data_IF_080623284370
#
_entry.id   IF_080623284370
#
_cell.length_a   1.000
_cell.length_b   1.000
_cell.length_c   1.000
_cell.angle_alpha   90.00
_cell.angle_beta   90.00
_cell.angle_gamma   90.00
#
_symmetry.space_group_name_H-M   'P 1'
#
loop_
_entity.id
_entity.type
_entity.pdbx_description
1 polymer ?
#
# COMPACT_ATOMS: atom_id res chain seq x y z
N UNK A 1 -16.19 -3.01 11.78
CA UNK A 1 -15.36 -4.19 11.28
C UNK A 1 -15.20 -4.17 9.92
N UNK A 2 -14.27 -3.62 8.76
CA UNK A 2 -14.05 -3.99 7.38
C UNK A 2 -13.70 -5.10 6.92
N UNK A 3 -13.61 -5.42 5.70
CA UNK A 3 -13.57 -6.85 5.06
C UNK A 3 -12.59 -6.33 4.31
N UNK A 4 -11.72 -8.03 5.23
CA UNK A 4 -10.67 -8.33 4.30
C UNK A 4 -10.30 -9.02 3.09
N UNK A 5 -11.51 -8.42 2.14
CA UNK A 5 -11.88 -9.27 0.81
C UNK A 5 -11.80 -8.15 -0.68
N UNK A 6 -10.82 -7.02 -0.05
CA UNK A 6 -9.84 -6.25 -1.36
C UNK A 6 -9.25 -6.93 -2.44
N UNK A 7 -9.71 -6.84 -3.51
CA UNK A 7 -8.93 -7.47 -4.69
C UNK A 7 -7.71 -6.59 -4.71
N UNK A 8 -7.24 -5.40 -4.20
CA UNK A 8 -6.51 -5.10 -4.18
C UNK A 8 -5.20 -4.41 -3.22
N UNK A 9 -4.08 -4.31 -3.19
CA UNK A 9 -3.07 -4.50 -2.24
C UNK A 9 -2.38 -2.74 -2.19
N UNK A 10 -2.61 -2.56 -1.47
CA UNK A 10 -1.68 -0.48 -1.42
C UNK A 10 -0.54 -0.73 -1.31
N UNK A 11 0.05 0.55 -2.02
CA UNK A 11 1.62 0.49 -2.35
C UNK A 11 1.66 2.01 -2.00
N UNK A 12 2.87 2.74 -1.73
CA UNK A 12 3.34 4.44 -1.86
C UNK A 12 3.94 4.47 -2.89
N UNK A 13 4.01 5.41 -3.27
CA UNK A 13 5.43 6.03 -4.24
C UNK A 13 6.30 6.99 -2.90
N UNK A 14 5.95 6.75 -2.03
CA UNK A 14 6.65 7.55 -0.79
C UNK A 14 7.64 6.22 0.13
N UNK A 15 8.92 6.59 -0.22
CA UNK A 15 9.79 5.51 0.67
C UNK A 15 10.00 5.86 1.77
N UNK A 16 10.42 6.80 2.40
CA UNK A 16 9.94 7.62 3.70
C UNK A 16 8.56 7.37 4.93
N UNK A 17 7.46 7.18 3.97
CA UNK A 17 6.37 7.22 4.68
C UNK A 17 6.31 5.41 4.88
N UNK A 18 6.51 4.51 3.87
CA UNK A 18 6.40 3.14 4.05
C UNK A 18 7.66 2.62 5.05
N UNK A 19 8.66 3.65 5.05
CA UNK A 19 10.01 2.91 6.31
C UNK A 19 9.14 3.61 7.81
N UNK A 20 8.87 4.97 7.96
CA UNK A 20 8.30 5.68 9.00
C UNK A 20 7.19 4.48 9.36
N UNK A 21 6.53 4.04 8.75
CA UNK A 21 5.52 2.59 9.34
C UNK A 21 6.17 1.29 9.87
N UNK A 22 6.96 1.05 9.43
CA UNK A 22 8.09 -0.34 9.46
C UNK A 22 8.55 -0.18 10.88
N UNK A 23 9.35 0.63 10.65
CA UNK A 23 9.88 1.29 12.40
C UNK A 23 9.08 1.50 13.47
N UNK A 24 8.17 2.28 13.09
CA UNK A 24 7.26 2.63 14.13
C UNK A 24 6.52 0.90 14.70
N UNK A 25 5.88 0.63 13.66
CA UNK A 25 5.39 -0.97 14.07
C UNK A 25 6.57 -1.92 14.55
N UNK A 26 7.56 -2.05 14.38
CA UNK A 26 8.64 -2.39 14.25
C UNK A 26 9.23 -2.51 15.81
N UNK A 27 9.06 -0.84 16.49
CA UNK A 27 9.23 -0.61 17.67
C UNK A 27 8.32 -1.33 18.83
N UNK A 28 6.76 -0.95 18.20
CA UNK A 28 5.80 -1.03 18.71
C UNK A 28 5.49 -2.40 19.54
N UNK A 29 5.45 -3.16 18.19
CA UNK A 29 5.09 -4.54 17.93
C UNK A 29 6.26 -5.92 18.42
N UNK A 30 7.39 -5.23 18.20
CA UNK A 30 9.13 -5.81 18.99
C UNK A 30 8.98 -7.43 18.23
N UNK A 31 8.44 -7.20 16.24
CA UNK A 31 8.47 -8.17 15.50
C UNK A 31 8.99 -7.29 14.14
N UNK A 32 9.86 -8.31 13.09
CA UNK A 32 10.09 -7.77 12.37
C UNK A 32 9.35 -6.75 11.11
N UNK A 33 9.60 -6.02 10.43
CA UNK A 33 8.93 -5.29 9.52
C UNK A 33 9.35 -4.95 7.86
N UNK A 34 8.78 -5.20 7.11
CA UNK A 34 9.62 -5.03 5.86
C UNK A 34 8.79 -3.94 4.86
N UNK A 35 9.97 -3.22 4.10
CA UNK A 35 9.65 -2.64 3.29
C UNK A 35 10.25 -3.17 1.87
N UNK A 36 9.08 -3.43 1.25
CA UNK A 36 9.42 -4.06 -0.52
C UNK A 36 9.69 -2.89 -1.52
N UNK A 37 10.54 -3.22 -2.02
CA UNK A 37 10.79 -2.06 -3.86
C UNK A 37 10.17 -2.82 -4.58
N UNK A 38 8.83 -2.32 -5.16
CA UNK A 38 8.27 -3.16 -6.33
C UNK A 38 8.67 -2.22 -7.52
N UNK A 39 8.92 -2.43 -8.79
CA UNK A 39 8.51 -1.96 -9.98
C UNK A 39 7.12 -1.83 -10.43
N UNK A 40 6.90 -0.42 -10.51
CA UNK A 40 5.34 -0.27 -10.65
C UNK A 40 5.24 -1.14 -12.80
N UNK A 41 3.95 -1.53 -12.70
CA UNK A 41 3.40 -1.91 -14.06
C UNK A 41 1.88 -1.45 -14.41
N UNK A 42 1.49 -1.78 -15.33
CA UNK A 42 0.05 -1.33 -15.95
C UNK A 42 -0.81 -2.11 -14.96
N UNK A 43 -0.67 -2.76 -14.25
CA UNK A 43 -1.82 -3.42 -13.02
C UNK A 43 -1.67 -2.97 -11.88
N UNK A 44 -0.57 -1.60 -11.73
CA UNK A 44 -0.52 -0.49 -10.46
C UNK A 44 -1.23 0.57 -10.67
N UNK A 45 -2.14 1.29 -10.53
CA UNK A 45 -3.17 2.22 -10.03
C UNK A 45 -2.85 3.26 -9.05
N UNK A 46 -3.07 4.79 -9.81
CA UNK A 46 -3.04 5.72 -8.86
C UNK A 46 -4.50 5.45 -8.15
N UNK A 47 -4.59 5.30 -6.54
CA UNK A 47 -5.65 5.39 -5.92
C UNK A 47 -6.58 6.67 -6.05
N UNK A 48 -6.09 7.79 -6.42
CA UNK A 48 -6.67 9.34 -5.89
C UNK A 48 -7.98 9.25 -7.50
N UNK A 49 -6.96 8.81 -8.52
CA UNK A 49 -7.56 9.15 -9.87
C UNK A 49 -8.84 8.19 -9.67
N UNK A 50 -8.34 6.71 -9.37
CA UNK A 50 -10.00 5.48 -9.47
C UNK A 50 -10.29 5.83 -8.96
N UNK A 51 -10.63 6.27 -7.30
CA UNK A 51 -11.52 7.06 -6.61
C UNK A 51 -12.43 7.76 -7.12
N UNK A 52 -11.84 9.13 -7.56
CA UNK A 52 -12.23 9.93 -8.25
C UNK A 52 -13.26 9.53 -9.97
N UNK A 53 -12.77 8.73 -10.82
CA UNK A 53 -13.20 8.39 -11.47
C UNK A 53 -14.51 7.23 -11.23
N UNK A 54 -14.33 6.18 -9.84
CA UNK A 54 -15.50 5.71 -9.60
C UNK A 54 -16.64 6.45 -9.23
N UNK A 55 -16.57 7.61 -8.50
CA UNK A 55 -17.42 8.05 -8.13
C UNK A 55 -18.35 8.96 -9.11
N UNK A 56 -17.35 9.01 -9.94
CA UNK A 56 -17.98 10.25 -11.06
C UNK A 56 -18.85 9.27 -12.22
N UNK A 57 -18.52 8.33 -12.68
CA UNK A 57 -19.19 7.07 -13.10
C UNK A 57 -20.80 6.55 -12.21
N UNK A 58 -20.46 6.76 -10.83
CA UNK A 58 -21.86 6.88 -10.15
C UNK A 58 -22.36 8.05 -10.29
N UNK A 59 -22.37 9.03 -10.54
CA UNK A 59 -22.91 10.07 -10.75
C UNK A 59 -22.91 11.42 -9.24
N UNK A 60 -21.96 10.95 -8.81
CA UNK A 60 -21.33 11.94 -7.63
C UNK A 60 -20.26 12.83 -7.98
N UNK A 61 -20.24 13.52 -7.86
CA UNK A 61 -19.25 14.70 -8.50
C UNK A 61 -18.10 15.63 -7.96
N UNK A 62 -18.72 15.23 -6.22
CA UNK A 62 -17.74 15.50 -5.17
C UNK A 62 -17.42 14.25 -4.06
N UNK A 63 -16.59 13.36 -4.56
CA UNK A 63 -15.81 12.44 -3.78
C UNK A 63 -15.95 13.08 -2.03
N UNK A 64 -15.93 12.07 -1.01
CA UNK A 64 -15.61 12.29 0.18
C UNK A 64 -14.02 12.82 0.92
N UNK A 65 -14.18 14.11 0.97
CA UNK A 65 -12.66 14.75 1.21
C UNK A 65 -11.51 14.02 2.37
N UNK A 66 -12.31 13.58 2.63
CA UNK A 66 -10.98 12.45 4.10
C UNK A 66 -10.80 11.28 3.35
N UNK A 67 -11.81 10.71 2.31
CA UNK A 67 -10.77 9.76 1.65
C UNK A 67 -9.75 9.99 0.57
N UNK A 68 -10.47 10.92 -0.16
CA UNK A 68 -8.85 11.50 -1.18
C UNK A 68 -7.74 12.23 -0.34
N UNK A 69 -8.35 12.53 0.91
CA UNK A 69 -7.24 13.38 1.23
C UNK A 69 -6.15 12.41 1.89
N UNK A 70 -6.76 11.46 2.24
CA UNK A 70 -6.05 9.84 3.09
C UNK A 70 -5.18 9.53 1.83
N UNK A 71 -5.82 9.06 0.78
CA UNK A 71 -4.77 8.12 -0.28
C UNK A 71 -3.99 9.39 -0.78
N UNK A 72 -4.13 10.59 -0.79
CA UNK A 72 -3.07 11.71 -1.21
C UNK A 72 -2.06 12.04 -0.38
N UNK A 73 -2.39 11.83 1.04
CA UNK A 73 -1.49 11.56 2.28
C UNK A 73 -0.34 10.70 2.20
N UNK A 74 -0.76 9.67 1.90
CA UNK A 74 -0.09 8.07 1.39
C UNK A 74 0.25 8.24 0.08
N UNK A 75 0.41 8.97 -0.59
CA UNK A 75 1.22 8.97 -2.12
C UNK A 75 0.29 6.95 -2.70
N UNK A 76 -0.70 7.00 -2.74
CA UNK A 76 -1.32 5.45 -2.87
C UNK A 76 -1.54 5.41 -4.13
N UNK A 77 -0.62 4.14 -4.48
CA UNK A 77 -0.76 3.33 -5.37
C UNK A 77 -1.40 1.85 -5.31
N UNK A 78 -2.49 1.46 -5.94
CA UNK A 78 -3.13 0.23 -5.38
C UNK A 78 -2.77 -0.51 -6.69
N UNK A 79 -1.89 -1.99 -6.43
CA UNK A 79 -2.08 -3.06 -7.40
C UNK A 79 -2.93 -3.95 -7.38
N UNK A 80 -3.35 -4.34 -8.63
CA UNK A 80 -4.97 -4.74 -8.27
C UNK A 80 -4.48 -6.60 -8.57
N UNK A 81 -5.09 -7.29 -7.61
CA UNK A 81 -4.98 -9.05 -7.76
C UNK A 81 -4.24 -9.87 -6.89
N UNK A 82 -2.46 -8.85 -7.61
CA UNK A 82 -1.06 -9.27 -7.16
C UNK A 82 0.02 -8.64 -7.49
N UNK A 83 0.81 -8.88 -6.71
CA UNK A 83 2.50 -8.28 -7.25
C UNK A 83 2.74 -9.67 -7.41
N UNK A 84 3.89 -9.66 -9.04
CA UNK A 84 4.45 -10.75 -9.37
C UNK A 84 5.86 -10.83 -8.71
N UNK A 85 6.62 -11.70 -8.30
CA UNK A 85 7.77 -11.78 -7.71
C UNK A 85 9.05 -11.46 -8.64
N UNK A 86 8.71 -11.06 -9.99
CA UNK A 86 9.59 -10.41 -10.82
C UNK A 86 9.17 -8.96 -10.16
N UNK A 87 8.82 -8.90 -10.01
CA UNK A 87 8.83 -7.13 -9.85
C UNK A 87 9.33 -6.33 -8.81
N UNK A 88 9.43 -7.14 -7.54
CA UNK A 88 9.94 -6.94 -6.12
C UNK A 88 11.60 -6.73 -6.83
N UNK A 89 12.26 -5.51 -6.65
CA UNK A 89 13.74 -4.97 -7.03
C UNK A 89 14.36 -5.79 -5.45
N UNK A 90 14.06 -4.97 -4.22
CA UNK A 90 14.43 -5.24 -2.99
C UNK A 90 13.74 -5.38 -1.67
N UNK A 91 14.55 -5.76 -0.37
CA UNK A 91 13.43 -5.46 0.66
C UNK A 91 14.38 -5.19 1.66
N UNK A 92 13.72 -4.28 2.31
CA UNK A 92 15.02 -3.92 3.87
C UNK A 92 13.64 -4.30 4.66
N UNK A 93 14.78 -5.12 5.66
CA UNK A 93 13.72 -5.68 6.81
C UNK A 93 14.83 -4.93 8.03
N UNK A 94 13.27 -4.74 9.07
CA UNK A 94 12.98 -3.27 10.00
C UNK A 94 12.56 -3.94 11.37
N UNK A 95 13.97 -4.32 12.03
CA UNK A 95 13.80 -4.90 13.09
C UNK A 95 14.36 -3.92 14.57
N UNK A 96 13.82 -4.11 16.03
CA UNK A 96 14.15 -3.87 17.24
C UNK A 96 15.52 -4.21 17.56
N UNK A 97 16.74 -3.63 17.54
CA UNK A 97 17.56 -4.15 18.81
C UNK A 97 17.34 -4.17 20.06
N UNK A 98 17.19 -5.36 20.54
CA UNK A 98 17.13 -5.99 21.90
C UNK A 98 17.91 -5.36 23.18
N UNK A 99 19.22 -4.74 22.83
CA UNK A 99 19.87 -4.15 24.05
C UNK A 99 19.51 -2.45 24.25
N UNK A 100 19.68 -1.87 23.25
CA UNK A 100 19.50 -0.38 22.66
C UNK A 100 18.10 0.11 22.40
N UNK A 101 17.16 -0.99 21.62
CA UNK A 101 15.99 -0.30 21.59
C UNK A 101 16.11 0.46 20.39
N UNK A 102 16.80 0.61 19.44
CA UNK A 102 17.32 1.43 18.92
C UNK A 102 16.74 0.41 17.28
N UNK A 103 16.37 0.97 16.14
CA UNK A 103 15.83 0.62 14.87
C UNK A 103 17.09 0.14 13.89
N UNK A 104 16.86 -1.34 13.80
CA UNK A 104 18.14 -1.97 12.52
C UNK A 104 17.69 -2.29 11.24
N UNK A 105 18.25 -2.03 9.96
CA UNK A 105 17.93 -1.78 9.13
C UNK A 105 18.65 -2.67 8.31
N UNK A 106 17.98 -3.92 7.75
CA UNK A 106 18.89 -4.89 7.28
C UNK A 106 18.62 -5.67 5.28
N UNK A 107 19.13 -4.94 4.01
CA UNK A 107 18.67 -4.77 2.93
C UNK A 107 18.96 -5.90 2.13
N UNK A 108 18.35 -6.17 1.64
CA UNK A 108 18.58 -7.64 0.57
C UNK A 108 17.87 -7.68 -0.78
N UNK A 109 18.66 -7.80 -1.68
CA UNK A 109 18.23 -7.71 -2.93
C UNK A 109 17.30 -8.71 -3.57
N UNK A 110 16.29 -9.04 -4.49
CA UNK A 110 15.64 -10.04 -5.32
C UNK A 110 16.51 -10.82 -6.38
N UNK A 111 17.16 -11.85 -6.08
CA UNK A 111 17.74 -12.37 -7.58
C UNK A 111 16.76 -12.83 -8.73
N UNK A 112 15.24 -12.51 -8.09
CA UNK A 112 14.19 -13.03 -9.50
C UNK A 112 13.72 -11.97 -10.69
N UNK A 113 13.92 -10.30 -9.80
CA UNK A 113 13.56 -9.47 -10.08
C UNK A 113 14.24 -9.36 -11.58
N UNK A 114 13.26 -8.80 -12.09
CA UNK A 114 13.41 -8.48 -13.85
C UNK A 114 13.19 -7.00 -13.97
N UNK A 115 14.55 -6.46 -14.23
CA UNK A 115 14.25 -5.17 -14.69
C UNK A 115 13.47 -4.58 -15.98
N UNK A 116 12.35 -3.90 -16.36
CA UNK A 116 11.94 -3.69 -17.27
C UNK A 116 11.68 -2.52 -17.69
N UNK A 117 11.19 -1.46 -18.38
CA UNK A 117 10.95 -0.58 -18.24
C UNK A 117 9.37 -0.30 -18.67
N UNK A 118 8.89 0.08 -17.45
CA UNK A 118 7.27 -0.41 -17.04
C UNK A 118 7.40 0.95 -16.24
N UNK A 119 5.47 1.54 -16.40
CA UNK A 119 4.97 2.54 -15.89
C UNK A 119 4.02 1.88 -14.93
N UNK A 120 3.27 2.93 -13.79
CA UNK A 120 1.73 2.79 -13.21
C UNK A 120 0.69 2.92 -14.39
N UNK A 121 -0.28 2.09 -14.64
CA UNK A 121 -1.56 2.72 -15.10
C UNK A 121 -1.30 3.96 -15.27
N UNK A 122 -1.34 4.68 -16.43
CA UNK A 122 -1.88 6.04 -17.16
C UNK A 122 -3.64 6.69 -16.64
N UNK A 123 -4.05 5.20 -16.58
CA UNK A 123 -6.13 5.65 -16.76
C UNK A 123 -6.32 4.68 -15.24
N UNK A 124 -7.47 5.25 -14.76
CA UNK A 124 -8.19 4.96 -13.33
C UNK A 124 -8.73 3.54 -13.96
N UNK A 125 -8.66 2.70 -12.37
CA UNK A 125 -9.13 1.84 -12.41
C UNK A 125 -10.51 1.69 -12.73
N UNK A 126 -10.93 1.09 -14.10
CA UNK A 126 -12.22 0.77 -14.11
C UNK A 126 -12.79 -0.65 -13.81
N UNK A 127 -14.40 -0.87 -13.48
CA UNK A 127 -14.78 -2.06 -13.18
C UNK A 127 -16.25 -2.01 -14.58
N UNK A 128 -16.22 -3.33 -14.95
CA UNK A 128 -17.65 -3.24 -16.03
C UNK A 128 -18.57 -3.61 -15.16
N UNK A 129 -18.46 -3.74 -13.95
CA UNK A 129 -20.26 -3.99 -13.15
C UNK A 129 -20.57 -2.71 -12.75
N UNK A 130 -21.49 -2.29 -12.62
CA UNK A 130 -22.35 -1.18 -11.69
C UNK A 130 -22.81 -1.74 -10.42
N UNK A 131 -21.98 -1.36 -9.63
CA UNK A 131 -22.41 -1.69 -7.85
C UNK A 131 -22.54 -0.15 -7.41
N UNK A 132 -23.69 -0.28 -6.56
CA UNK A 132 -24.26 0.60 -6.07
C UNK A 132 -23.33 1.13 -4.77
N UNK A 133 -22.32 2.28 -5.06
CA UNK A 133 -21.47 2.77 -4.13
C UNK A 133 -22.11 3.86 -2.86
N UNK A 134 -21.58 3.33 -1.64
CA UNK A 134 -22.15 4.40 -0.86
C UNK A 134 -21.62 5.95 -0.85
N UNK A 135 -22.31 6.94 -0.56
CA UNK A 135 -22.35 8.08 -0.72
C UNK A 135 -21.78 8.71 0.50
N UNK A 136 -22.40 8.13 1.87
CA UNK A 136 -21.42 8.10 2.94
C UNK A 136 -20.48 6.98 3.44
N UNK A 137 -19.31 7.02 2.95
CA UNK A 137 -18.63 5.43 3.58
C UNK A 137 -18.03 6.08 4.49
N UNK A 138 -18.11 4.56 5.50
CA UNK A 138 -17.25 4.65 6.61
C UNK A 138 -15.75 4.58 6.51
N UNK A 139 -14.93 5.35 7.19
CA UNK A 139 -14.10 5.79 7.02
C UNK A 139 -12.72 5.01 8.24
N UNK A 140 -11.98 4.29 7.51
CA UNK A 140 -11.30 3.74 8.60
C UNK A 140 -9.62 3.46 7.85
N UNK A 141 -9.49 4.62 9.68
CA UNK A 141 -7.60 4.77 9.98
C UNK A 141 -7.20 4.14 10.53
N UNK A 142 -5.78 3.91 10.32
CA UNK A 142 -4.81 3.19 11.57
C UNK A 142 -4.46 4.38 12.10
N UNK A 143 -4.24 3.99 13.26
CA UNK A 143 -3.31 4.98 14.50
C UNK A 143 -1.37 5.46 13.92
N UNK A 144 -1.20 6.21 14.71
CA UNK A 144 0.41 6.74 14.50
C UNK A 144 0.99 5.49 13.67
N UNK A 145 1.80 5.78 12.58
CA UNK A 145 2.25 7.27 11.70
C UNK A 145 -0.12 7.14 11.30
N UNK A 146 -0.57 8.18 11.01
CA UNK A 146 -1.91 8.27 10.56
C UNK A 146 -2.19 8.17 8.82
N UNK A 147 -2.60 6.32 8.89
CA UNK A 147 -2.67 6.04 7.13
C UNK A 147 -3.70 5.27 7.18
N UNK A 148 -4.28 4.93 6.30
CA UNK A 148 -5.26 4.20 5.30
C UNK A 148 -4.71 2.75 5.93
N UNK A 149 -6.15 2.01 7.01
CA UNK A 149 -6.18 0.85 7.37
C UNK A 149 -5.72 -0.20 6.26
N UNK A 150 -5.83 -0.18 4.90
CA UNK A 150 -5.32 -1.16 3.69
C UNK A 150 -3.73 -0.75 3.78
N UNK A 151 -3.11 -0.33 4.87
CA UNK A 151 -1.58 -0.79 4.78
C UNK A 151 -1.32 -1.25 6.21
N UNK A 152 -2.09 -1.71 6.95
CA UNK A 152 -2.56 -2.72 7.60
C UNK A 152 -1.63 -4.18 7.32
N UNK A 153 -0.79 -4.48 8.09
CA UNK A 153 -0.78 -6.05 8.10
C UNK A 153 -1.66 -7.04 7.95
N UNK A 154 -2.02 -8.15 7.38
CA UNK A 154 -3.13 -9.61 7.47
C UNK A 154 -2.17 -10.02 9.03
N UNK A 155 -2.50 -9.48 10.21
CA UNK A 155 -2.03 -10.30 11.41
C UNK A 155 -2.52 -11.77 11.44
N UNK A 156 -3.20 -12.19 10.84
CA UNK A 156 -4.18 -13.42 10.57
C UNK A 156 -3.02 -14.82 9.63
N UNK A 157 -2.13 -14.08 8.94
CA UNK A 157 -1.19 -14.81 8.23
C UNK A 157 0.23 -15.09 8.80
N UNK A 158 -0.10 -16.17 10.10
CA UNK A 158 0.92 -16.66 10.60
C UNK A 158 2.66 -16.80 10.17
N UNK A 159 2.56 -16.84 8.93
CA UNK A 159 3.39 -16.90 7.78
C UNK A 159 4.20 -15.69 7.00
N UNK A 160 4.80 -15.02 7.45
CA UNK A 160 5.94 -14.47 6.62
C UNK A 160 5.15 -13.73 5.47
N UNK A 161 4.72 -12.49 6.28
CA UNK A 161 5.01 -10.90 5.14
C UNK A 161 4.41 -9.86 5.59
N UNK A 162 4.31 -8.87 6.83
CA UNK A 162 3.98 -7.58 6.57
C UNK A 162 4.71 -6.73 6.12
N UNK A 163 4.58 -6.34 4.94
CA UNK A 163 5.33 -5.31 3.69
C UNK A 163 4.61 -3.93 3.97
N UNK A 164 5.17 -3.36 3.89
CA UNK A 164 5.00 -1.70 3.77
C UNK A 164 5.73 -1.84 1.81
N UNK A 165 4.63 -1.87 0.93
CA UNK A 165 5.24 -1.44 -0.29
C UNK A 165 5.28 -0.06 -1.17
N UNK A 166 6.42 -0.05 -1.72
CA UNK A 166 7.34 1.17 -2.28
C UNK A 166 7.22 0.95 -3.28
N UNK A 167 6.85 1.75 -4.28
CA UNK A 167 6.70 1.74 -6.07
C UNK A 167 7.66 2.75 -6.31
N UNK A 168 8.64 1.66 -7.34
CA UNK A 168 9.48 2.41 -8.33
C UNK A 168 9.00 2.73 -9.42
N UNK A 169 9.39 4.57 -10.09
CA UNK A 169 8.41 4.56 -10.93
C UNK A 169 9.68 5.37 -12.02
#
# INVERSE_FOLDING_TARGET
>A
MGSRDSAFIATTTDDERATELAVMRSMVENRPYYVYRIRANYNIFNAVETLVHIWQVHGIDTPPDDVIGLAMMDYEYSAYQRIDREQVESVVTVTRDPGTGVPIFTGHSNANFINRDTHASLQPFTLSDRFSISNEPAFLISGPPVMAAQFEPDNNRTDHVVGCFSCIF
#
